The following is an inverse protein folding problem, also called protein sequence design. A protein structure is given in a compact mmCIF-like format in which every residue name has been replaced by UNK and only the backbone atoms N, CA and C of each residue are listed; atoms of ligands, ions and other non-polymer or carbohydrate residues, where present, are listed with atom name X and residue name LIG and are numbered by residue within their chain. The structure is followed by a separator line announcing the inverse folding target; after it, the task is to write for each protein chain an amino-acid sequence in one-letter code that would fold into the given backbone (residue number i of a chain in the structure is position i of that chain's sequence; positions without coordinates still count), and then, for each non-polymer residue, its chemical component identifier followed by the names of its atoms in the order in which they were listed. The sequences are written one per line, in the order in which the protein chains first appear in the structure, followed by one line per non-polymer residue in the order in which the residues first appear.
data_IF_581833664842
#
_entry.id   IF_581833664842
#
_cell.length_a   1.000
_cell.length_b   1.000
_cell.length_c   1.000
_cell.angle_alpha   90.00
_cell.angle_beta   90.00
_cell.angle_gamma   90.00
#
_symmetry.space_group_name_H-M   'P 1'
#
loop_
_entity.id
_entity.type
_entity.pdbx_description
1 polymer ?
#
# COMPACT_ATOMS: atom_id res chain seq x y z
N UNK A 1 -41.22 46.95 66.34
CA UNK A 1 -39.80 46.10 66.33
C UNK A 1 -39.90 45.44 64.55
N UNK A 2 -38.45 46.03 64.37
CA UNK A 2 -38.19 45.36 63.58
C UNK A 2 -37.78 44.17 63.02
N UNK A 3 -37.43 44.09 61.72
CA UNK A 3 -36.92 42.76 60.76
C UNK A 3 -36.80 41.47 60.61
N UNK A 4 -36.58 41.30 59.37
CA UNK A 4 -35.52 40.18 59.09
C UNK A 4 -37.02 39.13 58.54
N UNK A 5 -37.41 39.09 57.25
CA UNK A 5 -37.74 38.31 56.54
C UNK A 5 -36.25 37.93 55.84
N UNK A 6 -36.01 36.47 56.18
CA UNK A 6 -35.21 35.82 55.51
C UNK A 6 -35.77 34.32 55.63
N UNK A 7 -36.65 33.94 54.38
CA UNK A 7 -36.54 32.45 54.19
C UNK A 7 -35.25 31.76 53.56
N UNK A 8 -34.95 31.21 54.67
CA UNK A 8 -34.01 29.76 54.46
C UNK A 8 -34.61 28.68 53.51
N UNK A 9 -34.93 28.91 52.14
CA UNK A 9 -35.15 27.78 51.26
C UNK A 9 -34.29 26.51 51.38
N UNK A 10 -34.60 25.50 52.33
CA UNK A 10 -34.06 24.79 52.60
C UNK A 10 -34.17 23.24 51.97
N UNK A 11 -33.72 23.53 50.53
CA UNK A 11 -33.86 22.36 49.90
C UNK A 11 -32.91 22.15 48.33
N UNK A 12 -32.07 22.95 48.88
CA UNK A 12 -30.64 22.83 47.68
C UNK A 12 -29.70 21.85 48.50
N UNK A 13 -29.80 20.76 47.64
CA UNK A 13 -28.84 19.51 47.81
C UNK A 13 -27.12 20.49 47.84
N UNK A 14 -26.94 20.51 48.50
CA UNK A 14 -25.50 21.17 48.46
C UNK A 14 -24.51 20.25 47.81
N UNK A 15 -24.58 20.25 46.90
CA UNK A 15 -23.70 19.77 45.76
C UNK A 15 -22.18 19.95 46.17
N UNK A 16 -21.58 18.45 46.30
CA UNK A 16 -20.72 18.59 46.71
C UNK A 16 -19.22 19.25 46.15
N UNK A 17 -18.55 19.42 46.67
CA UNK A 17 -16.97 20.64 46.23
C UNK A 17 -16.59 19.44 45.11
N UNK A 18 -16.48 18.31 45.55
CA UNK A 18 -15.62 17.28 44.63
C UNK A 18 -17.20 17.21 43.05
N UNK A 19 -18.07 16.78 43.20
CA UNK A 19 -18.65 17.21 42.18
C UNK A 19 -18.47 18.25 41.36
N UNK A 20 -18.88 19.19 41.59
CA UNK A 20 -18.38 20.51 40.86
C UNK A 20 -17.55 20.47 40.22
N UNK A 21 -16.31 20.25 40.43
CA UNK A 21 -15.14 20.17 40.49
C UNK A 21 -14.87 19.47 39.25
N UNK A 22 -15.80 18.02 39.57
CA UNK A 22 -15.66 16.94 38.58
C UNK A 22 -16.30 17.49 37.40
N UNK A 23 -17.19 18.41 37.31
CA UNK A 23 -18.23 18.83 36.27
C UNK A 23 -17.73 19.22 35.45
N UNK A 24 -16.98 20.52 35.71
CA UNK A 24 -16.22 21.64 35.21
C UNK A 24 -15.07 21.14 34.66
N UNK A 25 -14.16 20.15 35.57
CA UNK A 25 -13.11 19.34 34.66
C UNK A 25 -13.78 18.75 32.97
N UNK A 26 -14.59 17.94 33.30
CA UNK A 26 -15.09 17.38 32.15
C UNK A 26 -15.72 17.92 31.21
N UNK A 27 -16.60 19.56 31.53
CA UNK A 27 -16.57 20.10 30.21
C UNK A 27 -15.28 20.75 29.85
N UNK A 28 -14.27 21.37 30.68
CA UNK A 28 -12.65 21.63 29.97
C UNK A 28 -12.21 21.26 29.40
N UNK A 29 -12.41 19.69 29.83
CA UNK A 29 -11.36 18.35 29.03
C UNK A 29 -12.06 17.88 28.06
N UNK A 30 -13.17 18.03 27.83
CA UNK A 30 -13.57 17.51 26.51
C UNK A 30 -13.77 17.48 25.43
N UNK A 31 -12.92 18.68 24.94
CA UNK A 31 -12.07 18.98 23.54
C UNK A 31 -11.09 18.68 23.19
N UNK A 32 -9.83 18.77 24.61
CA UNK A 32 -8.60 18.35 24.44
C UNK A 32 -8.06 17.67 23.72
N UNK A 33 -7.46 18.08 22.57
CA UNK A 33 -6.52 17.38 21.89
C UNK A 33 -5.44 16.62 22.57
N UNK A 34 -4.91 17.15 23.31
CA UNK A 34 -3.68 16.50 23.99
C UNK A 34 -3.88 15.28 24.31
N UNK A 35 -5.32 14.89 25.39
CA UNK A 35 -5.63 13.83 26.21
C UNK A 35 -6.15 12.71 25.49
N UNK A 36 -7.06 13.23 23.75
CA UNK A 36 -7.48 12.58 22.94
C UNK A 36 -5.80 11.95 22.24
N UNK A 37 -4.41 12.30 21.90
CA UNK A 37 -3.67 12.18 21.59
C UNK A 37 -2.81 10.96 22.77
N UNK A 38 -2.77 11.17 24.00
CA UNK A 38 -2.38 10.76 24.95
C UNK A 38 -3.44 9.20 25.48
N UNK A 39 -4.07 9.07 24.51
CA UNK A 39 -5.53 7.59 24.98
C UNK A 39 -6.68 7.86 26.04
N UNK A 40 -6.95 9.39 26.67
CA UNK A 40 -7.51 9.69 27.68
C UNK A 40 -8.91 9.90 26.64
N UNK A 41 -9.73 9.57 26.67
CA UNK A 41 -11.06 9.74 26.15
C UNK A 41 -12.18 10.19 27.05
N UNK A 42 -12.66 10.65 27.36
CA UNK A 42 -13.83 11.19 27.95
C UNK A 42 -15.02 10.77 27.80
N UNK A 43 -15.17 9.33 28.16
CA UNK A 43 -16.33 8.78 28.00
C UNK A 43 -17.00 8.09 26.51
N UNK A 44 -16.21 8.72 25.86
CA UNK A 44 -16.57 8.17 24.02
C UNK A 44 -15.35 7.06 23.67
N UNK A 45 -15.59 5.79 23.60
CA UNK A 45 -15.31 5.46 22.30
C UNK A 45 -13.58 4.45 22.06
N UNK A 46 -13.38 4.19 23.25
CA UNK A 46 -11.66 3.82 22.97
C UNK A 46 -12.02 2.31 21.29
N UNK A 47 -11.74 2.58 20.64
CA UNK A 47 -11.21 1.31 19.51
C UNK A 47 -11.29 0.10 20.33
N UNK A 48 -12.33 -0.86 20.74
CA UNK A 48 -11.84 -2.07 20.83
C UNK A 48 -10.99 -2.84 20.22
N UNK A 49 -9.61 -3.54 21.39
CA UNK A 49 -8.85 -4.37 20.79
C UNK A 49 -9.24 -5.60 19.47
N UNK A 50 -10.86 -5.67 19.29
CA UNK A 50 -11.59 -6.13 18.72
C UNK A 50 -11.74 -5.78 17.34
N UNK A 51 -11.82 -4.13 17.42
CA UNK A 51 -12.00 -3.21 16.44
C UNK A 51 -10.74 -3.61 15.55
N UNK A 52 -9.72 -3.22 16.13
CA UNK A 52 -8.43 -3.31 15.48
C UNK A 52 -7.68 -4.18 15.25
N UNK A 53 -7.98 -5.42 16.09
CA UNK A 53 -7.82 -7.34 15.31
C UNK A 53 -8.22 -7.13 13.95
N UNK A 54 -9.78 -6.97 13.75
CA UNK A 54 -10.73 -7.21 13.21
C UNK A 54 -10.37 -6.28 11.52
N UNK A 55 -10.14 -5.31 11.76
CA UNK A 55 -8.82 -4.26 10.43
C UNK A 55 -7.92 -4.77 10.45
N UNK A 56 -7.24 -5.75 10.98
CA UNK A 56 -5.65 -6.36 10.78
C UNK A 56 -5.87 -7.73 9.69
N UNK A 57 -7.02 -8.64 10.14
CA UNK A 57 -7.64 -9.65 9.84
C UNK A 57 -7.83 -9.11 7.90
N UNK A 58 -8.46 -8.23 8.07
CA UNK A 58 -8.99 -7.80 6.44
C UNK A 58 -7.55 -7.21 6.08
N UNK A 59 -6.86 -6.53 6.55
CA UNK A 59 -5.25 -6.10 5.84
C UNK A 59 -4.38 -7.33 5.66
N UNK A 60 -4.46 -8.49 6.51
CA UNK A 60 -3.58 -9.46 5.79
C UNK A 60 -4.34 -10.78 5.24
N UNK A 61 -6.05 -10.14 4.95
CA UNK A 61 -6.37 -10.71 3.59
C UNK A 61 -5.78 -10.56 2.65
N UNK A 62 -6.38 -8.97 2.30
CA UNK A 62 -6.23 -7.91 1.34
C UNK A 62 -4.27 -7.83 0.78
N UNK A 63 -3.37 -8.25 1.84
CA UNK A 63 -1.86 -8.29 1.61
C UNK A 63 -2.11 -9.69 0.69
N UNK A 64 -2.83 -10.74 1.26
CA UNK A 64 -2.01 -12.12 0.72
C UNK A 64 -2.96 -12.14 -0.33
N UNK A 65 -4.26 -11.48 -1.41
CA UNK A 65 -4.76 -11.47 -2.15
C UNK A 65 -3.83 -10.44 -3.18
N UNK A 66 -3.06 -9.70 -2.45
CA UNK A 66 -2.03 -8.74 -3.60
C UNK A 66 -0.44 -9.44 -3.80
N UNK A 67 -0.36 -10.19 -2.87
CA UNK A 67 0.94 -10.99 -2.71
C UNK A 67 0.51 -12.30 -3.62
N UNK A 68 -0.86 -12.77 -4.05
CA UNK A 68 -0.93 -13.46 -5.58
C UNK A 68 -0.45 -13.21 -6.48
N UNK A 69 -1.40 -11.69 -6.61
CA UNK A 69 -0.84 -11.31 -8.03
C UNK A 69 0.37 -10.68 -8.48
N UNK A 70 1.08 -10.70 -7.62
CA UNK A 70 2.28 -9.93 -7.77
C UNK A 70 3.28 -11.61 -8.24
N UNK A 71 3.21 -12.35 -7.17
CA UNK A 71 3.73 -13.86 -7.88
C UNK A 71 3.15 -14.36 -8.88
N UNK A 72 2.19 -14.21 -9.78
CA UNK A 72 1.46 -14.50 -10.87
C UNK A 72 1.84 -13.54 -11.98
N UNK A 73 2.02 -12.00 -11.38
CA UNK A 73 3.16 -11.23 -12.74
C UNK A 73 4.24 -11.57 -12.88
N UNK A 74 4.85 -12.12 -11.38
CA UNK A 74 6.44 -12.54 -12.29
C UNK A 74 6.80 -13.75 -12.79
N UNK A 75 5.71 -14.76 -12.42
CA UNK A 75 5.87 -15.73 -13.21
C UNK A 75 5.67 -15.48 -14.69
N UNK A 76 5.10 -14.55 -14.95
CA UNK A 76 4.23 -14.18 -16.17
C UNK A 76 5.18 -13.58 -17.05
N UNK A 77 6.26 -12.50 -16.23
CA UNK A 77 7.35 -12.14 -17.07
C UNK A 77 8.51 -12.96 -17.04
N UNK A 78 8.86 -14.02 -16.33
CA UNK A 78 9.85 -14.49 -16.16
C UNK A 78 9.92 -15.48 -17.36
N UNK A 79 8.47 -16.08 -18.12
CA UNK A 79 7.94 -17.17 -19.29
C UNK A 79 8.14 -15.59 -20.41
N UNK A 80 7.52 -14.69 -20.63
CA UNK A 80 7.80 -13.64 -21.35
C UNK A 80 9.04 -13.69 -21.76
N UNK A 81 10.06 -12.89 -20.60
CA UNK A 81 11.58 -12.92 -20.65
C UNK A 81 12.02 -13.54 -21.40
N UNK A 82 11.75 -15.33 -20.92
CA UNK A 82 12.49 -16.49 -22.09
C UNK A 82 12.12 -16.11 -23.15
N UNK A 83 10.42 -16.24 -23.50
CA UNK A 83 10.23 -16.13 -24.76
C UNK A 83 11.02 -15.53 -25.81
N UNK A 84 11.09 -14.55 -25.00
CA UNK A 84 11.66 -12.61 -26.24
C UNK A 84 13.79 -13.26 -26.26
N UNK A 85 14.01 -13.70 -25.09
CA UNK A 85 15.45 -14.39 -25.21
C UNK A 85 15.73 -15.32 -26.44
N UNK A 86 14.70 -16.09 -26.31
CA UNK A 86 14.50 -17.54 -27.55
C UNK A 86 14.04 -16.66 -28.64
N UNK A 87 13.65 -16.22 -29.28
CA UNK A 87 12.88 -15.37 -30.51
C UNK A 87 14.24 -14.52 -30.71
N UNK A 88 15.18 -13.46 -29.92
CA UNK A 88 15.98 -13.01 -30.36
C UNK A 88 16.96 -14.02 -30.32
N UNK A 89 17.55 -14.93 -29.71
CA UNK A 89 18.70 -15.96 -29.90
C UNK A 89 18.82 -16.34 -31.48
N UNK A 90 17.17 -16.83 -31.63
CA UNK A 90 16.80 -17.25 -33.02
C UNK A 90 16.69 -16.55 -34.31
N UNK A 91 16.85 -15.07 -34.05
CA UNK A 91 16.46 -14.14 -35.22
C UNK A 91 18.45 -13.82 -35.66
N UNK A 92 18.75 -13.47 -34.24
CA UNK A 92 20.83 -13.89 -34.22
C UNK A 92 20.85 -14.85 -35.64
N UNK A 93 20.73 -16.43 -34.81
CA UNK A 93 21.46 -17.31 -35.89
C UNK A 93 20.90 -17.62 -37.32
N UNK A 94 19.58 -16.93 -37.52
CA UNK A 94 19.03 -17.04 -38.84
C UNK A 94 19.81 -15.99 -39.83
N UNK A 95 20.17 -14.83 -38.98
CA UNK A 95 20.66 -13.73 -39.56
C UNK A 95 22.43 -14.04 -39.69
N UNK A 96 22.83 -15.04 -38.63
CA UNK A 96 24.24 -15.34 -39.03
C UNK A 96 24.39 -16.62 -40.25
N UNK A 97 23.64 -17.07 -40.36
CA UNK A 97 23.24 -18.28 -41.48
C UNK A 97 23.03 -18.01 -42.86
N UNK A 98 22.05 -16.28 -43.15
CA UNK A 98 22.27 -15.70 -43.89
C UNK A 98 23.20 -15.13 -44.90
N UNK A 99 23.97 -14.76 -43.54
CA UNK A 99 25.24 -13.86 -44.04
C UNK A 99 26.14 -15.00 -44.85
N UNK A 100 26.29 -16.32 -44.11
CA UNK A 100 27.32 -17.12 -44.69
C UNK A 100 27.20 -17.68 -45.33
N UNK A 101 25.35 -17.67 -46.11
CA UNK A 101 24.95 -18.50 -47.25
C UNK A 101 25.41 -16.86 -48.47
N UNK A 102 24.89 -16.03 -48.13
CA UNK A 102 25.54 -14.80 -48.85
C UNK A 102 27.11 -15.18 -49.14
N UNK A 103 27.68 -14.89 -48.39
CA UNK A 103 29.29 -14.88 -48.22
C UNK A 103 29.60 -16.40 -49.41
N UNK A 104 29.28 -17.38 -48.96
CA UNK A 104 29.14 -18.65 -49.99
C UNK A 104 29.13 -18.35 -51.45
N UNK A 105 27.66 -17.82 -51.63
CA UNK A 105 27.14 -17.34 -52.91
C UNK A 105 28.23 -16.27 -53.29
N UNK A 106 28.45 -15.36 -52.79
CA UNK A 106 29.03 -14.19 -53.54
C UNK A 106 31.03 -14.96 -53.87
N UNK A 107 31.30 -15.56 -52.99
CA UNK A 107 33.21 -16.01 -53.46
C UNK A 107 32.51 -17.18 -54.51
N UNK A 108 31.43 -17.99 -54.75
CA UNK A 108 31.15 -18.83 -56.26
C UNK A 108 30.84 -17.92 -57.56
N UNK A 109 30.10 -16.77 -57.52
CA UNK A 109 30.12 -15.83 -58.69
C UNK A 109 30.98 -15.01 -58.84
N UNK A 110 32.70 -14.68 -57.94
CA UNK A 110 33.70 -14.58 -58.20
C UNK A 110 34.42 -15.51 -58.90
N UNK A 111 33.69 -16.95 -58.56
CA UNK A 111 34.88 -17.90 -59.37
C UNK A 111 34.58 -18.32 -60.61
N UNK A 112 33.35 -17.99 -60.59
CA UNK A 112 32.82 -18.13 -62.07
C UNK A 112 32.97 -16.29 -63.01
N UNK A 113 32.93 -15.44 -62.34
CA UNK A 113 33.24 -14.21 -63.33
C UNK A 113 35.01 -14.13 -63.23
N UNK A 114 35.96 -14.46 -62.67
CA UNK A 114 37.29 -15.03 -62.82
C UNK A 114 37.55 -16.32 -63.89
N UNK A 115 36.69 -17.08 -64.57
CA UNK A 115 36.58 -18.16 -65.54
C UNK A 115 36.47 -17.66 -66.65
N UNK A 116 35.70 -16.51 -66.68
CA UNK A 116 35.17 -15.91 -67.85
C UNK A 116 36.11 -14.62 -68.64
N UNK A 117 36.61 -14.26 -67.49
CA UNK A 117 37.49 -13.21 -67.80
C UNK A 117 39.20 -13.93 -68.17
N UNK A 118 39.21 -14.87 -67.94
CA UNK A 118 40.11 -15.88 -68.16
C UNK A 118 40.59 -16.55 -69.50
N UNK A 119 39.01 -16.45 -70.24
CA UNK A 119 38.92 -17.32 -71.29
C UNK A 119 38.72 -15.84 -72.35
#
# INVERSE_FOLDING_TARGET
MESRLSSSREGEQSLSPTKVVADVLAEKTKKSSFLKNIGIHNACSRPSIRSIEAQLEVEKRANGDLRAVVDAQREQLDLLSKQVKETEQGRIREQDEMKKKQAEMEAKLQLVLSQIKST
#
